data_IF_823772550676
#
_entry.id   IF_823772550676
#
_cell.length_a   1.000
_cell.length_b   1.000
_cell.length_c   1.000
_cell.angle_alpha   90.00
_cell.angle_beta   90.00
_cell.angle_gamma   90.00
#
_symmetry.space_group_name_H-M   'P 1'
#
loop_
_entity.id
_entity.type
_entity.pdbx_description
1 polymer ?
#
# COMPACT_ATOMS: atom_id res chain seq x y z
N UNK A 1 -12.45 -35.54 48.51
CA UNK A 1 -12.94 -34.95 49.79
C UNK A 1 -12.68 -33.81 50.28
N UNK A 2 -13.48 -32.30 50.25
CA UNK A 2 -13.77 -31.14 51.22
C UNK A 2 -12.91 -30.32 50.08
N UNK A 3 -13.79 -29.30 49.44
CA UNK A 3 -15.52 -28.52 50.15
C UNK A 3 -14.10 -27.09 50.18
N UNK A 4 -14.86 -26.00 49.67
CA UNK A 4 -15.47 -25.44 49.96
C UNK A 4 -14.70 -24.20 51.01
N UNK A 5 -14.47 -22.56 50.41
CA UNK A 5 -15.42 -21.55 50.73
C UNK A 5 -15.11 -20.62 49.60
N UNK A 6 -16.04 -19.45 49.12
CA UNK A 6 -16.09 -18.44 49.27
C UNK A 6 -15.95 -17.35 49.53
N UNK A 7 -15.86 -16.36 49.67
CA UNK A 7 -16.08 -15.04 50.24
C UNK A 7 -16.08 -13.90 49.52
N UNK A 8 -17.15 -13.26 49.08
CA UNK A 8 -17.42 -11.85 48.24
C UNK A 8 -17.32 -10.97 49.33
N UNK A 9 -16.61 -9.79 49.02
CA UNK A 9 -17.10 -8.17 49.61
C UNK A 9 -16.98 -7.56 48.82
N UNK A 10 -18.49 -6.84 48.61
CA UNK A 10 -18.29 -5.12 48.42
C UNK A 10 -18.37 -4.29 48.96
N UNK A 11 -17.97 -3.20 48.46
CA UNK A 11 -17.87 -2.00 49.10
C UNK A 11 -17.76 -0.88 48.24
N UNK A 12 -19.47 -0.37 48.35
CA UNK A 12 -19.58 0.84 48.04
C UNK A 12 -18.93 2.09 48.29
N UNK A 13 -19.01 3.06 47.52
CA UNK A 13 -17.94 4.38 48.37
C UNK A 13 -18.31 5.40 47.26
N UNK A 14 -19.38 6.47 47.62
CA UNK A 14 -20.36 6.96 47.10
C UNK A 14 -19.53 8.59 46.30
N UNK A 15 -20.33 9.26 45.32
CA UNK A 15 -20.08 10.34 45.10
C UNK A 15 -19.48 11.51 45.95
N UNK A 16 -19.14 12.30 45.25
CA UNK A 16 -18.54 14.00 45.41
C UNK A 16 -19.16 14.77 44.16
N UNK A 17 -20.33 15.26 44.00
CA UNK A 17 -20.11 16.06 42.81
C UNK A 17 -19.94 17.45 43.04
N UNK A 18 -19.35 18.34 43.06
CA UNK A 18 -18.95 20.00 43.37
C UNK A 18 -18.94 20.69 42.06
N UNK A 19 -20.27 21.21 42.02
CA UNK A 19 -20.73 22.08 40.94
C UNK A 19 -19.82 23.52 41.06
N UNK A 20 -19.18 24.12 40.53
CA UNK A 20 -19.01 25.50 40.05
C UNK A 20 -19.73 25.81 39.17
N UNK A 21 -20.90 26.89 39.59
CA UNK A 21 -21.67 28.13 39.22
C UNK A 21 -20.75 29.49 38.66
N UNK A 22 -20.78 29.44 37.44
CA UNK A 22 -20.16 31.31 37.16
C UNK A 22 -21.94 31.86 36.65
N UNK A 23 -21.81 33.05 36.95
CA UNK A 23 -23.21 33.72 36.80
C UNK A 23 -22.86 34.62 36.12
N UNK A 24 -23.46 34.85 35.41
CA UNK A 24 -24.42 35.93 33.88
C UNK A 24 -24.45 37.19 34.51
N UNK A 25 -23.62 38.17 34.52
CA UNK A 25 -24.09 39.49 34.56
C UNK A 25 -24.29 40.17 33.17
N UNK A 26 -25.99 40.69 33.50
CA UNK A 26 -26.37 41.45 32.08
C UNK A 26 -26.05 42.72 32.49
N UNK A 27 -26.04 43.45 31.78
CA UNK A 27 -26.14 44.69 31.64
C UNK A 27 -27.02 45.12 30.31
N UNK A 28 -28.09 46.16 29.93
CA UNK A 28 -28.54 46.74 29.08
C UNK A 28 -27.64 47.84 28.32
N UNK A 29 -28.67 47.88 26.95
CA UNK A 29 -29.02 48.57 26.12
C UNK A 29 -28.21 50.00 26.00
N UNK A 30 -28.08 49.87 24.55
CA UNK A 30 -28.19 51.84 23.21
C UNK A 30 -28.69 51.21 22.41
N UNK A 31 -29.45 51.56 21.41
CA UNK A 31 -29.75 52.44 20.34
C UNK A 31 -29.43 52.12 19.14
N UNK A 32 -30.44 51.38 18.45
CA UNK A 32 -30.05 51.34 16.65
C UNK A 32 -29.62 52.87 15.85
N UNK A 33 -28.39 52.33 15.04
CA UNK A 33 -28.79 53.31 13.92
C UNK A 33 -28.83 52.54 12.56
N UNK A 34 -29.71 52.92 12.02
CA UNK A 34 -29.79 52.35 10.36
C UNK A 34 -28.68 52.96 9.49
N UNK A 35 -27.79 52.05 8.81
CA UNK A 35 -27.26 52.62 7.38
C UNK A 35 -27.83 51.39 6.74
N UNK A 36 -28.57 51.93 5.48
CA UNK A 36 -28.37 51.47 4.17
C UNK A 36 -27.24 50.49 3.84
N UNK A 37 -27.26 49.46 3.55
CA UNK A 37 -26.08 48.52 2.53
C UNK A 37 -26.81 48.77 1.27
N UNK A 38 -26.01 49.29 0.71
CA UNK A 38 -25.73 48.81 -0.90
C UNK A 38 -25.61 47.03 -1.20
N UNK A 39 -26.12 46.49 -1.93
CA UNK A 39 -26.20 45.44 -2.08
C UNK A 39 -24.86 45.42 -3.39
N UNK A 40 -23.71 45.13 -3.19
CA UNK A 40 -22.50 44.80 -4.35
C UNK A 40 -22.60 43.83 -4.56
N UNK A 41 -23.53 42.90 -5.23
CA UNK A 41 -23.24 41.81 -5.97
C UNK A 41 -22.11 40.91 -6.33
N UNK A 42 -21.52 40.25 -5.46
CA UNK A 42 -20.18 39.42 -5.74
C UNK A 42 -20.77 38.78 -6.76
N UNK A 43 -20.00 39.20 -7.99
CA UNK A 43 -19.98 38.14 -8.97
C UNK A 43 -18.74 36.82 -8.51
N UNK A 44 -19.62 36.21 -8.51
CA UNK A 44 -18.75 34.48 -8.39
C UNK A 44 -18.05 33.72 -9.58
N UNK A 45 -16.39 33.84 -8.96
CA UNK A 45 -15.45 33.34 -9.93
C UNK A 45 -15.68 31.89 -9.85
N UNK A 46 -16.72 31.64 -11.06
CA UNK A 46 -17.32 30.01 -11.16
C UNK A 46 -17.25 29.65 -12.51
N UNK A 47 -15.89 30.56 -12.95
CA UNK A 47 -15.71 30.19 -14.78
C UNK A 47 -14.10 29.48 -15.26
N UNK A 48 -13.34 28.79 -14.36
CA UNK A 48 -12.24 28.40 -15.07
C UNK A 48 -11.92 26.87 -13.97
N UNK A 49 -12.74 26.19 -13.37
CA UNK A 49 -12.73 25.13 -12.58
C UNK A 49 -13.98 23.84 -13.45
N UNK A 50 -14.30 24.12 -14.72
CA UNK A 50 -15.29 23.01 -15.48
C UNK A 50 -14.41 22.21 -16.12
N UNK A 51 -13.17 22.94 -16.84
CA UNK A 51 -12.58 21.87 -18.23
C UNK A 51 -11.63 20.84 -17.88
N UNK A 52 -11.70 20.73 -16.74
CA UNK A 52 -10.55 19.59 -16.25
C UNK A 52 -11.67 18.39 -15.45
N UNK A 53 -13.06 18.45 -15.43
CA UNK A 53 -13.48 17.55 -14.86
C UNK A 53 -13.95 16.28 -16.04
N UNK A 54 -13.96 15.25 -15.53
CA UNK A 54 -14.52 13.76 -16.47
C UNK A 54 -15.61 13.15 -16.01
N UNK A 55 -15.94 13.40 -14.80
CA UNK A 55 -17.53 13.21 -14.45
C UNK A 55 -18.74 13.49 -15.66
N UNK A 56 -19.13 12.44 -15.94
CA UNK A 56 -20.47 12.63 -16.78
C UNK A 56 -21.67 12.84 -15.78
N UNK A 57 -23.12 13.26 -16.64
CA UNK A 57 -23.77 13.28 -16.28
C UNK A 57 -24.43 12.29 -15.01
N UNK A 58 -24.20 10.98 -15.45
CA UNK A 58 -24.84 9.42 -14.88
C UNK A 58 -23.71 9.53 -13.81
N UNK A 59 -22.56 9.98 -13.93
CA UNK A 59 -20.95 9.27 -12.67
C UNK A 59 -20.01 10.09 -13.13
N UNK A 60 -19.62 10.53 -11.81
CA UNK A 60 -20.24 9.92 -10.31
C UNK A 60 -20.93 11.13 -10.24
N UNK A 61 -22.05 10.79 -9.27
CA UNK A 61 -23.22 12.00 -8.52
C UNK A 61 -22.99 12.05 -7.21
N UNK A 62 -22.65 11.21 -6.87
CA UNK A 62 -22.27 11.11 -4.85
C UNK A 62 -21.03 10.42 -4.66
N UNK A 63 -20.66 10.81 -3.51
CA UNK A 63 -19.43 10.36 -2.74
C UNK A 63 -18.83 8.73 -3.38
N UNK A 64 -17.23 8.72 -3.47
CA UNK A 64 -17.03 7.48 -3.85
C UNK A 64 -16.34 6.36 -2.47
N UNK A 65 -15.79 4.80 -2.40
CA UNK A 65 -15.41 4.75 -1.23
C UNK A 65 -14.02 3.90 -2.17
N UNK A 66 -13.01 4.26 -1.78
CA UNK A 66 -11.54 3.46 -2.11
C UNK A 66 -11.15 2.52 -0.98
N UNK A 67 -11.00 1.56 -1.01
CA UNK A 67 -10.90 0.19 -0.42
C UNK A 67 -9.44 0.42 -0.39
N UNK A 68 -8.46 0.10 0.73
CA UNK A 68 -7.16 -0.47 0.47
C UNK A 68 -6.60 -1.35 1.29
N UNK A 69 -6.24 -2.94 0.85
CA UNK A 69 -6.31 -4.19 1.69
C UNK A 69 -5.74 -4.40 2.24
N UNK A 70 -4.81 -3.52 2.82
CA UNK A 70 -3.81 -2.98 3.95
C UNK A 70 -3.87 -2.16 5.21
N UNK A 71 -2.92 -2.44 5.99
CA UNK A 71 -2.72 -1.32 7.43
C UNK A 71 -2.67 0.12 6.47
N UNK A 72 -2.88 1.24 7.42
CA UNK A 72 -2.79 2.78 7.48
C UNK A 72 -1.13 2.76 7.42
N UNK A 73 -0.63 3.75 6.67
CA UNK A 73 0.59 4.03 6.24
C UNK A 73 1.48 3.28 5.77
N UNK A 74 1.05 1.66 5.32
CA UNK A 74 2.05 1.18 4.55
C UNK A 74 1.84 1.92 2.64
N UNK A 75 2.57 0.97 2.43
CA UNK A 75 2.70 1.62 0.63
C UNK A 75 1.64 1.43 0.02
N UNK A 76 -0.09 0.38 0.13
CA UNK A 76 -0.58 0.41 -0.76
C UNK A 76 -1.09 1.53 -0.24
N UNK A 77 -1.53 2.07 0.47
CA UNK A 77 -2.47 3.27 1.54
C UNK A 77 -1.68 4.31 1.19
N UNK A 78 -0.30 4.73 1.24
CA UNK A 78 0.63 5.71 0.86
C UNK A 78 0.11 6.37 -0.53
N UNK A 79 0.11 5.09 -1.78
CA UNK A 79 -0.57 5.58 -2.78
C UNK A 79 -1.68 5.42 -3.40
N UNK A 80 -2.47 5.03 -2.54
CA UNK A 80 -3.90 4.93 -3.03
C UNK A 80 -4.62 6.09 -2.28
N UNK A 81 -4.13 6.91 -1.56
CA UNK A 81 -4.18 8.19 -0.80
C UNK A 81 -4.09 9.64 -1.67
N UNK A 82 -2.92 9.55 -2.30
CA UNK A 82 -2.31 10.34 -3.56
C UNK A 82 -3.07 9.99 -4.42
N UNK A 83 -3.39 8.89 -4.98
CA UNK A 83 -4.48 8.67 -6.04
C UNK A 83 -5.76 8.95 -6.21
N UNK A 84 -6.61 8.95 -4.61
CA UNK A 84 -7.77 9.34 -4.46
C UNK A 84 -7.81 10.53 -4.30
N UNK A 85 -6.61 11.81 -3.48
CA UNK A 85 -6.59 12.76 -3.87
C UNK A 85 -6.95 13.57 -4.83
N UNK A 86 -6.08 12.94 -5.55
CA UNK A 86 -5.63 13.87 -7.27
C UNK A 86 -7.21 13.13 -8.11
N UNK A 87 -7.53 11.96 -7.94
CA UNK A 87 -9.27 11.90 -8.76
C UNK A 87 -10.23 12.40 -7.51
N UNK A 88 -9.81 13.35 -6.68
CA UNK A 88 -11.74 13.82 -6.20
C UNK A 88 -11.53 14.83 -7.26
N UNK A 89 -10.04 15.98 -7.06
CA UNK A 89 -10.04 17.03 -8.38
C UNK A 89 -10.61 16.78 -9.91
N UNK A 90 -10.32 15.21 -10.43
CA UNK A 90 -10.99 15.50 -11.78
C UNK A 90 -12.26 14.73 -12.34
N UNK A 91 -12.66 14.11 -11.01
CA UNK A 91 -14.15 13.22 -10.80
C UNK A 91 -15.27 14.33 -10.17
N UNK A 92 -14.92 15.17 -9.51
CA UNK A 92 -15.78 15.76 -8.88
C UNK A 92 -16.10 15.80 -7.74
N UNK A 93 -15.78 14.69 -7.27
CA UNK A 93 -16.83 13.75 -5.90
C UNK A 93 -15.56 13.60 -5.05
N UNK A 94 -15.99 13.57 -3.85
CA UNK A 94 -14.96 12.90 -2.49
C UNK A 94 -15.27 12.09 -2.57
N UNK A 95 -13.94 11.29 -2.17
CA UNK A 95 -13.39 9.72 -2.23
C UNK A 95 -12.79 9.64 -0.76
N UNK A 96 -13.46 8.57 -0.08
CA UNK A 96 -13.63 8.37 1.52
C UNK A 96 -11.89 7.07 1.35
N UNK A 97 -11.20 7.57 1.94
CA UNK A 97 -10.38 6.02 1.56
C UNK A 97 -10.22 5.05 3.05
N UNK A 98 -10.46 4.08 3.06
CA UNK A 98 -10.81 2.80 4.26
C UNK A 98 -9.69 1.92 4.02
N UNK A 99 -9.24 1.56 4.80
CA UNK A 99 -8.22 0.31 5.45
C UNK A 99 -9.14 -0.83 5.65
N UNK A 100 -8.69 -1.74 5.07
CA UNK A 100 -9.78 -3.16 5.37
C UNK A 100 -8.22 -4.35 5.17
N UNK A 101 -7.25 -4.18 6.41
CA UNK A 101 -6.53 -5.33 6.23
C UNK A 101 -6.79 -7.10 6.60
N UNK A 102 -6.07 -7.58 6.31
CA UNK A 102 -5.85 -9.01 6.74
C UNK A 102 -6.10 -10.16 5.68
N UNK A 103 -5.04 -11.66 6.27
CA UNK A 103 -4.90 -12.86 5.02
C UNK A 103 -4.20 -12.03 4.29
N UNK A 104 -3.22 -11.37 3.91
CA UNK A 104 -2.53 -10.84 2.75
C UNK A 104 -3.24 -10.00 1.80
N UNK A 105 -4.21 -9.09 2.14
CA UNK A 105 -5.25 -7.84 1.34
C UNK A 105 -6.62 -8.87 1.66
N UNK A 106 -6.64 -10.22 1.51
CA UNK A 106 -7.87 -10.49 0.55
C UNK A 106 -8.94 -10.35 1.08
N UNK A 107 -8.83 -10.16 2.44
CA UNK A 107 -9.79 -9.76 2.95
C UNK A 107 -11.12 -8.34 2.55
N UNK A 108 -9.94 -7.37 2.22
CA UNK A 108 -10.43 -6.19 1.74
C UNK A 108 -10.88 -6.65 0.16
N UNK A 109 -9.99 -6.93 -1.04
CA UNK A 109 -10.25 -7.46 -1.89
C UNK A 109 -11.46 -8.33 -1.70
N UNK A 110 -11.86 -8.87 -1.07
CA UNK A 110 -13.12 -9.81 -1.25
C UNK A 110 -14.27 -8.68 -0.35
N UNK A 111 -14.31 -7.90 0.07
CA UNK A 111 -15.16 -7.31 0.74
C UNK A 111 -15.22 -6.08 -0.71
N UNK A 112 -14.44 -5.51 -1.46
CA UNK A 112 -14.95 -5.13 -2.83
C UNK A 112 -16.11 -5.72 -3.60
N UNK A 113 -15.28 -7.36 -3.76
CA UNK A 113 -15.77 -8.57 -4.97
C UNK A 113 -17.86 -8.29 -4.54
N UNK A 114 -18.01 -8.09 -3.06
CA UNK A 114 -19.19 -8.07 -2.73
C UNK A 114 -20.03 -7.22 -2.86
N UNK A 115 -19.50 -5.78 -3.36
CA UNK A 115 -20.07 -4.62 -3.60
C UNK A 115 -20.73 -4.57 -4.62
N UNK A 116 -22.08 -3.72 -4.72
CA UNK A 116 -22.44 -3.69 -6.25
C UNK A 116 -21.47 -3.12 -7.26
N UNK A 117 -21.61 -3.65 -8.54
CA UNK A 117 -20.71 -3.33 -9.41
C UNK A 117 -20.83 -2.07 -10.26
N UNK A 118 -20.91 -0.73 -9.44
CA UNK A 118 -21.69 0.44 -10.23
C UNK A 118 -20.62 1.48 -9.83
N UNK A 119 -19.06 1.00 -9.23
CA UNK A 119 -18.30 2.06 -9.67
C UNK A 119 -17.89 2.62 -8.26
N UNK A 120 -18.91 2.88 -7.22
CA UNK A 120 -18.60 4.27 -6.05
C UNK A 120 -17.68 2.71 -5.16
N UNK A 121 -17.35 1.84 -5.52
CA UNK A 121 -16.47 1.18 -4.50
C UNK A 121 -15.51 0.39 -5.18
N UNK A 122 -14.15 0.88 -5.26
CA UNK A 122 -13.03 1.49 -6.02
C UNK A 122 -12.18 0.44 -4.78
N UNK A 123 -10.65 0.24 -5.34
CA UNK A 123 -10.10 -0.51 -4.49
C UNK A 123 -8.52 -0.56 -5.28
N UNK A 124 -7.43 -0.14 -4.55
CA UNK A 124 -5.70 0.34 -4.84
C UNK A 124 -5.95 -1.34 -4.01
N UNK A 125 -5.18 -2.05 -5.08
CA UNK A 125 -4.33 -3.69 -4.32
C UNK A 125 -2.75 -3.68 -4.74
N UNK A 126 -2.18 -4.59 -3.91
CA UNK A 126 -0.91 -4.84 -4.51
C UNK A 126 -0.75 -6.33 -5.17
N UNK A 127 0.39 -6.49 -5.24
CA UNK A 127 0.85 -7.95 -6.02
C UNK A 127 0.23 -9.06 -5.52
N UNK A 128 0.30 -9.30 -4.14
CA UNK A 128 -0.57 -10.59 -3.68
C UNK A 128 -1.63 -10.85 -4.24
N UNK A 129 -2.55 -10.14 -5.16
CA UNK A 129 -4.00 -10.12 -5.26
C UNK A 129 -3.62 -11.78 -6.47
N UNK A 130 -2.58 -11.38 -7.34
CA UNK A 130 -1.95 -12.23 -8.31
C UNK A 130 -1.53 -13.53 -8.00
N UNK A 131 -1.43 -13.32 -6.59
CA UNK A 131 -0.87 -15.28 -5.80
C UNK A 131 -1.39 -15.83 -4.76
N UNK A 132 -3.42 -14.94 -4.89
CA UNK A 132 -4.04 -15.13 -3.52
C UNK A 132 -4.43 -17.31 -3.90
N UNK A 133 -4.26 -17.36 -5.28
CA UNK A 133 -4.98 -19.15 -5.50
C UNK A 133 -3.89 -20.43 -5.33
N UNK A 134 -2.50 -19.77 -5.81
CA UNK A 134 -1.55 -20.71 -5.88
C UNK A 134 -1.08 -20.90 -3.75
N UNK A 135 -1.25 -19.44 -3.32
CA UNK A 135 -0.70 -19.74 -1.81
C UNK A 135 -1.94 -19.86 -0.83
N UNK A 136 -2.90 -20.43 -2.04
CA UNK A 136 -4.75 -21.46 -1.12
C UNK A 136 -4.97 -19.97 0.15
N UNK A 137 -4.77 -18.89 -0.63
CA UNK A 137 -5.70 -17.61 0.18
C UNK A 137 -6.92 -17.65 0.12
N UNK A 138 -6.95 -17.62 -1.03
CA UNK A 138 -8.57 -17.72 -1.35
C UNK A 138 -8.82 -17.44 -2.86
N UNK A 139 -9.65 -17.70 -3.50
CA UNK A 139 -10.27 -17.63 -4.97
C UNK A 139 -9.65 -16.33 -5.89
N UNK A 140 -9.55 -15.79 -5.22
CA UNK A 140 -9.73 -14.16 -6.16
C UNK A 140 -8.16 -14.18 -6.79
N UNK A 141 -8.13 -13.68 -7.92
CA UNK A 141 -7.40 -13.08 -8.45
C UNK A 141 -7.14 -11.93 -9.37
N UNK A 142 -6.59 -10.99 -10.13
CA UNK A 142 -6.83 -10.07 -10.99
C UNK A 142 -7.96 -10.38 -11.97
N UNK A 143 -8.11 -10.91 -12.54
CA UNK A 143 -9.31 -11.76 -13.47
C UNK A 143 -11.02 -11.70 -13.05
N UNK A 144 -10.77 -11.12 -11.46
CA UNK A 144 -12.10 -11.14 -10.97
C UNK A 144 -12.53 -9.46 -11.02
N UNK A 145 -11.21 -8.73 -11.06
CA UNK A 145 -11.64 -7.33 -11.41
C UNK A 145 -11.31 -6.65 -12.62
N UNK A 146 -11.83 -5.33 -12.84
CA UNK A 146 -11.24 -5.29 -14.01
C UNK A 146 -10.05 -3.92 -13.71
N UNK A 147 -8.97 -3.96 -14.44
CA UNK A 147 -8.19 -3.24 -14.02
C UNK A 147 -8.06 -1.90 -14.68
N UNK A 148 -8.52 -1.18 -14.28
CA UNK A 148 -8.17 0.37 -14.19
C UNK A 148 -6.99 0.60 -14.93
N UNK A 149 -5.71 0.40 -14.33
CA UNK A 149 -4.49 0.86 -14.49
C UNK A 149 -3.59 0.13 -13.91
N UNK A 150 -2.55 -0.66 -14.04
CA UNK A 150 -1.69 -0.54 -12.90
C UNK A 150 -1.07 0.93 -12.73
N UNK A 151 -0.48 0.57 -11.62
CA UNK A 151 -0.21 1.74 -11.04
C UNK A 151 1.89 2.33 -10.84
N UNK A 152 2.22 1.54 -10.61
CA UNK A 152 3.61 2.20 -9.76
C UNK A 152 4.30 0.34 -9.44
N UNK A 153 5.58 0.42 -9.57
CA UNK A 153 6.59 -0.55 -9.08
C UNK A 153 7.38 0.17 -7.99
N UNK A 154 7.03 0.09 -6.59
CA UNK A 154 7.70 0.86 -5.87
C UNK A 154 9.14 0.20 -4.91
N UNK A 155 10.29 0.82 -5.30
CA UNK A 155 11.66 -0.30 -4.74
C UNK A 155 11.26 -0.36 -3.29
N UNK A 156 12.04 -1.48 -3.12
CA UNK A 156 12.54 -2.19 -1.21
C UNK A 156 13.88 -1.69 -1.20
N UNK A 157 14.32 -1.75 -0.27
CA UNK A 157 15.12 -1.08 0.45
C UNK A 157 15.56 -1.81 1.62
N UNK A 158 16.30 -3.05 1.47
CA UNK A 158 16.93 -3.75 3.13
C UNK A 158 17.25 -2.53 4.11
N UNK A 159 17.03 -2.61 4.99
CA UNK A 159 17.09 -1.65 6.46
C UNK A 159 17.37 -2.06 7.52
N UNK A 160 17.68 -2.01 8.74
CA UNK A 160 17.90 -2.34 9.77
C UNK A 160 18.28 -0.90 11.09
N UNK A 161 17.68 -1.42 12.06
CA UNK A 161 17.57 -0.38 13.03
C UNK A 161 18.77 0.31 13.26
N UNK A 162 18.55 1.22 14.08
CA UNK A 162 19.62 2.38 14.16
C UNK A 162 21.04 1.77 15.07
N UNK A 163 20.36 1.16 16.19
CA UNK A 163 21.53 0.51 16.59
C UNK A 163 22.09 -1.04 16.51
N UNK A 164 21.75 -1.28 15.13
CA UNK A 164 22.06 -2.50 14.78
C UNK A 164 23.73 -2.60 14.61
N UNK A 165 23.72 -4.31 14.88
CA UNK A 165 25.38 -4.59 14.24
C UNK A 165 25.50 -4.69 13.48
N UNK A 166 24.92 -4.25 12.36
CA UNK A 166 25.04 -4.12 10.51
C UNK A 166 25.35 -2.83 10.13
N UNK A 167 26.48 -2.60 9.19
CA UNK A 167 26.85 -1.19 8.75
C UNK A 167 26.55 -0.90 7.14
N UNK A 168 26.89 -2.53 7.35
CA UNK A 168 26.83 -2.31 5.40
C UNK A 168 25.85 -3.49 4.85
N UNK A 169 25.76 -3.55 3.81
CA UNK A 169 24.71 -5.28 3.04
C UNK A 169 25.62 -6.39 3.22
N UNK A 170 27.10 -5.71 2.94
CA UNK A 170 27.78 -7.28 3.27
C UNK A 170 27.92 -7.96 4.80
N UNK A 171 27.72 -6.77 6.17
CA UNK A 171 28.01 -7.71 7.24
C UNK A 171 27.21 -8.46 7.75
N UNK A 172 25.97 -8.03 6.71
CA UNK A 172 24.38 -8.74 7.24
C UNK A 172 24.66 -10.16 6.34
N UNK A 173 24.90 -9.97 5.31
CA UNK A 173 25.04 -11.46 4.53
C UNK A 173 26.30 -12.13 4.51
N UNK A 174 27.26 -11.71 5.45
CA UNK A 174 28.35 -12.46 6.03
C UNK A 174 27.90 -12.97 7.42
N UNK A 175 26.61 -12.28 8.27
CA UNK A 175 26.24 -12.77 9.37
C UNK A 175 25.40 -14.47 8.82
N UNK A 176 24.31 -14.16 7.95
CA UNK A 176 23.48 -14.59 7.59
C UNK A 176 24.31 -15.98 7.39
N UNK A 177 25.28 -16.30 6.44
CA UNK A 177 26.13 -17.49 5.95
C UNK A 177 27.10 -17.69 6.81
N UNK A 178 26.91 -17.29 7.98
CA UNK A 178 27.79 -17.82 8.94
C UNK A 178 26.69 -18.27 10.19
N UNK A 179 25.39 -17.90 9.99
CA UNK A 179 24.46 -18.29 11.06
C UNK A 179 23.07 -18.70 10.42
N UNK A 180 22.83 -19.89 9.07
CA UNK A 180 21.85 -19.63 8.55
C UNK A 180 20.76 -19.95 9.56
N UNK A 181 19.16 -19.32 9.13
CA UNK A 181 18.22 -19.62 9.82
C UNK A 181 18.16 -18.98 10.95
N UNK A 182 19.21 -18.14 11.55
CA UNK A 182 19.10 -17.47 13.14
C UNK A 182 18.86 -15.88 12.81
N UNK A 183 19.22 -15.62 11.54
CA UNK A 183 19.11 -13.96 11.41
C UNK A 183 17.67 -13.44 10.92
N UNK A 184 17.08 -12.77 11.54
CA UNK A 184 15.19 -12.58 11.53
C UNK A 184 15.55 -11.38 10.37
N UNK A 185 14.60 -11.83 9.56
CA UNK A 185 13.36 -11.01 8.59
C UNK A 185 12.39 -11.16 8.62
N UNK A 186 11.37 -9.39 8.63
CA UNK A 186 10.17 -9.42 9.14
C UNK A 186 9.67 -8.99 7.14
N UNK A 187 8.25 -9.16 7.44
CA UNK A 187 7.78 -9.25 5.43
C UNK A 187 6.20 -9.26 5.96
N UNK A 188 5.11 -7.95 5.00
CA UNK A 188 3.77 -7.83 5.17
C UNK A 188 2.94 -9.08 5.16
N UNK A 189 3.51 -10.27 5.06
CA UNK A 189 2.60 -11.44 4.54
C UNK A 189 3.07 -12.08 3.28
N UNK A 190 2.96 -13.44 3.51
CA UNK A 190 2.35 -14.68 2.76
C UNK A 190 2.30 -14.03 1.01
N UNK A 191 3.27 -14.51 0.12
CA UNK A 191 3.15 -14.34 -1.12
C UNK A 191 3.23 -12.89 -1.35
N UNK A 192 3.55 -11.66 -0.24
CA UNK A 192 3.77 -10.02 -0.78
C UNK A 192 5.51 -10.24 -1.01
N UNK A 193 5.63 -8.98 -1.49
CA UNK A 193 6.89 -8.68 -2.06
C UNK A 193 7.35 -8.85 -0.93
N UNK A 194 7.67 -8.62 0.17
CA UNK A 194 8.88 -8.82 1.20
C UNK A 194 9.33 -9.91 1.62
N UNK A 195 7.89 -11.21 1.42
CA UNK A 195 8.45 -12.32 1.50
C UNK A 195 8.89 -12.98 0.11
N UNK A 196 8.23 -12.97 -0.85
CA UNK A 196 9.18 -13.14 -2.12
C UNK A 196 10.59 -12.62 -1.90
N UNK A 197 11.14 -11.66 -1.87
CA UNK A 197 12.45 -11.29 -1.46
C UNK A 197 13.47 -11.56 -0.72
N UNK A 198 12.75 -12.41 0.44
CA UNK A 198 13.01 -13.33 0.87
C UNK A 198 13.33 -14.79 0.23
N UNK A 199 12.80 -15.27 -0.41
CA UNK A 199 12.72 -16.15 -1.31
C UNK A 199 14.28 -15.97 -2.20
N UNK A 200 13.84 -15.10 -2.65
CA UNK A 200 15.35 -14.73 -3.32
C UNK A 200 16.98 -14.76 -2.80
N UNK A 201 16.74 -14.22 -1.50
CA UNK A 201 18.07 -14.17 -0.48
C UNK A 201 17.76 -15.98 -0.10
N UNK A 202 17.09 -16.83 -0.17
CA UNK A 202 17.15 -18.32 0.14
C UNK A 202 17.90 -18.61 -1.09
N UNK A 203 17.07 -18.27 -2.21
CA UNK A 203 17.85 -18.92 -3.59
C UNK A 203 19.29 -18.59 -3.87
N UNK A 204 20.19 -17.30 -3.40
CA UNK A 204 21.03 -17.03 -3.63
C UNK A 204 21.93 -17.15 -2.33
N UNK A 205 21.52 -18.20 -1.54
CA UNK A 205 21.97 -19.23 -0.23
C UNK A 205 22.06 -18.50 0.91
N UNK A 206 21.36 -17.43 0.98
CA UNK A 206 21.13 -16.87 2.39
C UNK A 206 20.54 -17.25 2.68
N UNK A 207 20.27 -17.84 3.88
CA UNK A 207 19.21 -18.44 4.60
C UNK A 207 18.28 -18.02 5.87
N UNK A 208 17.55 -16.79 6.09
CA UNK A 208 16.61 -16.20 6.86
C UNK A 208 15.87 -16.91 7.43
N UNK A 209 15.18 -16.33 8.70
CA UNK A 209 14.21 -16.81 9.60
C UNK A 209 13.14 -15.75 9.12
N UNK A 210 12.15 -15.68 8.51
CA UNK A 210 10.96 -14.86 7.50
C UNK A 210 10.07 -15.05 8.94
N UNK A 211 9.79 -13.65 9.39
CA UNK A 211 8.19 -13.44 9.95
C UNK A 211 7.20 -12.46 9.68
N UNK A 212 6.40 -12.92 9.55
CA UNK A 212 4.91 -12.13 9.21
C UNK A 212 4.09 -11.38 9.67
N UNK A 213 4.08 -10.16 9.42
CA UNK A 213 3.38 -8.73 10.19
C UNK A 213 2.22 -8.23 9.29
N UNK A 214 1.57 -7.89 9.46
CA UNK A 214 0.05 -7.33 9.13
C UNK A 214 0.36 -6.35 7.74
N UNK A 215 1.33 -5.50 8.36
CA UNK A 215 1.48 -4.49 7.15
C UNK A 215 2.64 -4.91 7.36
N UNK A 216 3.44 -3.55 6.16
CA UNK A 216 4.56 -3.47 5.89
C UNK A 216 5.18 -2.19 6.76
N UNK A 217 4.80 -1.77 7.07
CA UNK A 217 4.28 -0.35 8.22
C UNK A 217 5.10 -1.14 9.53
N UNK A 218 3.96 -2.13 10.19
CA UNK A 218 4.23 -3.09 11.07
C UNK A 218 5.94 -3.75 11.19
N UNK A 219 6.08 -4.54 9.86
CA UNK A 219 6.98 -5.04 9.95
C UNK A 219 8.29 -4.31 9.95
N UNK A 220 8.18 -2.64 9.61
CA UNK A 220 9.37 -2.01 9.87
C UNK A 220 9.96 -1.49 11.16
N UNK A 221 8.43 -1.02 11.73
CA UNK A 221 8.37 -0.88 13.35
C UNK A 221 8.97 -2.10 14.23
N UNK A 222 8.91 -3.31 13.77
CA UNK A 222 9.41 -4.39 14.15
C UNK A 222 10.91 -4.68 14.18
N UNK A 223 11.77 -4.19 12.96
CA UNK A 223 12.49 -3.83 13.07
C UNK A 223 13.28 -2.63 14.07
N UNK A 224 13.09 -1.50 13.84
CA UNK A 224 13.30 -0.30 14.91
C UNK A 224 12.98 -0.51 16.14
N UNK A 225 11.78 -1.58 16.61
CA UNK A 225 12.15 -1.82 18.01
C UNK A 225 12.58 -2.86 18.32
N UNK A 226 13.91 -3.64 17.39
CA UNK A 226 14.66 -4.48 17.79
C UNK A 226 13.44 -5.97 17.84
N UNK A 227 12.57 -6.24 17.51
CA UNK A 227 12.09 -7.66 17.54
C UNK A 227 12.52 -9.03 16.12
N UNK A 228 13.12 -8.65 14.94
CA UNK A 228 13.64 -8.63 14.32
C UNK A 228 14.85 -7.93 13.96
N UNK A 229 15.80 -8.56 13.04
CA UNK A 229 17.38 -7.86 12.59
C UNK A 229 17.22 -6.78 11.61
N UNK A 230 16.50 -7.36 10.49
CA UNK A 230 16.34 -6.36 8.93
C UNK A 230 14.67 -6.71 8.77
N UNK A 231 14.45 -5.94 7.57
CA UNK A 231 13.22 -5.67 6.98
C UNK A 231 13.56 -5.16 5.64
N UNK A 232 12.68 -5.34 4.88
CA UNK A 232 12.60 -4.67 2.94
C UNK A 232 11.51 -3.61 2.74
N UNK A 233 11.54 -2.79 3.42
CA UNK A 233 10.18 -1.63 3.10
C UNK A 233 10.57 -1.09 1.94
N UNK A 234 9.44 -0.56 1.41
CA UNK A 234 8.98 0.35 0.51
C UNK A 234 9.60 1.70 0.60
N UNK A 235 10.34 2.40 -0.59
CA UNK A 235 10.89 3.78 -0.30
C UNK A 235 9.77 4.45 0.14
N UNK A 236 8.75 4.68 -0.42
CA UNK A 236 7.45 5.11 -0.20
C UNK A 236 6.83 5.92 1.15
N UNK A 237 7.25 4.40 1.87
CA UNK A 237 7.31 4.18 3.66
C UNK A 237 8.69 4.94 4.36
N UNK A 238 9.79 4.67 3.67
CA UNK A 238 11.16 4.93 4.12
C UNK A 238 11.19 6.15 4.75
N UNK A 239 11.42 6.88 3.46
CA UNK A 239 12.00 8.47 4.04
C UNK A 239 11.99 9.39 4.72
N UNK A 240 10.97 9.29 5.75
CA UNK A 240 10.83 9.81 6.65
C UNK A 240 11.98 9.37 8.36
N UNK A 241 11.73 7.30 8.19
CA UNK A 241 12.87 6.77 8.93
C UNK A 241 14.15 6.98 8.92
N UNK A 242 14.63 7.06 7.10
CA UNK A 242 16.01 7.05 7.23
C UNK A 242 16.28 8.79 7.52
N UNK A 243 15.31 10.05 7.23
CA UNK A 243 15.72 11.46 7.46
C UNK A 243 16.17 11.43 9.03
N UNK A 244 14.78 10.58 9.84
CA UNK A 244 14.84 11.06 11.17
C UNK A 244 16.36 9.92 12.14
N UNK A 245 16.54 9.09 11.02
CA UNK A 245 17.52 8.01 11.58
C UNK A 245 17.62 7.01 12.13
N UNK A 246 16.22 6.44 12.21
CA UNK A 246 15.68 5.43 13.12
C UNK A 246 16.40 4.21 12.25
N UNK A 247 16.53 4.20 11.14
CA UNK A 247 17.21 2.61 9.89
C UNK A 247 18.39 3.13 9.72
N UNK A 248 19.12 2.50 9.53
CA UNK A 248 20.05 2.04 8.25
C UNK A 248 19.71 1.16 7.65
N UNK A 249 19.94 2.29 5.79
CA UNK A 249 19.43 1.54 4.53
C UNK A 249 21.13 0.76 4.27
N UNK A 250 20.97 -0.32 3.96
CA UNK A 250 22.02 -1.50 3.47
C UNK A 250 22.12 -1.40 1.63
N UNK A 251 20.81 -1.45 0.97
CA UNK A 251 20.88 -1.30 -0.34
C UNK A 251 19.45 -1.77 -0.98
N UNK A 252 19.20 -1.14 -1.71
CA UNK A 252 18.22 -1.04 -2.67
C UNK A 252 17.95 -2.32 -3.52
N UNK A 253 16.92 -2.90 -3.51
CA UNK A 253 17.01 -4.07 -3.97
C UNK A 253 16.56 -4.27 -5.67
N UNK A 254 17.20 -4.15 -6.13
CA UNK A 254 17.74 -3.19 -7.69
C UNK A 254 18.44 -3.56 -8.37
N UNK A 255 18.58 -3.69 -10.26
CA UNK A 255 19.92 -4.10 -10.56
C UNK A 255 21.00 -2.24 -10.35
N UNK A 256 20.20 -1.13 -10.22
CA UNK A 256 20.37 0.18 -10.22
C UNK A 256 20.36 1.17 -8.97
N UNK A 257 21.38 1.56 -8.92
CA UNK A 257 20.89 2.56 -7.49
C UNK A 257 19.77 3.94 -8.02
N UNK A 258 19.15 4.15 -6.97
CA UNK A 258 17.88 4.73 -7.12
C UNK A 258 18.72 6.19 -6.95
N UNK A 259 18.00 7.30 -7.91
CA UNK A 259 18.44 8.45 -8.28
C UNK A 259 18.30 9.74 -7.18
N UNK A 260 16.99 9.40 -6.18
CA UNK A 260 17.09 10.03 -5.39
C UNK A 260 17.85 9.67 -4.56
N UNK A 261 18.38 8.47 -4.04
CA UNK A 261 19.17 8.02 -3.14
C UNK A 261 20.45 7.41 -3.23
N UNK A 262 21.43 8.54 -4.06
CA UNK A 262 22.73 8.26 -4.54
C UNK A 262 23.35 7.04 -3.50
N UNK A 263 23.29 7.47 -2.53
CA UNK A 263 23.97 7.09 -1.76
C UNK A 263 24.23 5.22 -1.15
N UNK A 264 22.51 4.84 -1.24
CA UNK A 264 22.69 3.55 -1.16
C UNK A 264 22.53 2.66 -2.42
N UNK A 265 23.40 1.82 -1.80
CA UNK A 265 24.08 0.91 -3.26
C UNK A 265 22.79 0.22 -3.43
N UNK A 266 22.65 -0.31 -4.83
CA UNK A 266 21.83 -1.27 -5.58
C UNK A 266 22.45 -2.84 -5.18
N UNK A 267 21.57 -3.75 -4.64
CA UNK A 267 21.89 -4.99 -4.40
C UNK A 267 23.09 -5.66 -5.37
N UNK A 268 22.83 -5.18 -6.71
CA UNK A 268 23.46 -6.11 -7.11
C UNK A 268 25.08 -6.20 -7.23
N UNK A 269 25.13 -4.44 -6.78
CA UNK A 269 27.08 -4.45 -6.69
C UNK A 269 27.45 -5.23 -5.23
N UNK A 270 26.75 -5.40 -4.54
CA UNK A 270 27.36 -6.65 -4.07
C UNK A 270 27.02 -8.18 -4.33
N UNK A 271 25.71 -8.22 -4.46
CA UNK A 271 25.56 -9.88 -5.12
C UNK A 271 24.88 -9.38 -6.68
N UNK A 272 26.06 -9.43 -7.22
CA UNK A 272 25.75 -9.34 -8.88
C UNK A 272 25.18 -10.82 -9.89
N UNK A 273 24.98 -11.87 -9.27
CA UNK A 273 24.09 -12.85 -9.32
C UNK A 273 22.83 -13.16 -9.22
N UNK A 274 22.31 -11.64 -8.33
CA UNK A 274 20.83 -11.38 -8.44
C UNK A 274 20.22 -10.92 -9.49
N UNK A 275 21.25 -9.98 -10.17
CA UNK A 275 20.54 -9.28 -11.30
C UNK A 275 19.11 -10.12 -12.24
N UNK A 276 19.38 -11.23 -12.11
CA UNK A 276 18.17 -12.31 -13.06
C UNK A 276 16.57 -12.11 -12.20
N UNK A 277 16.64 -11.81 -10.58
CA UNK A 277 15.72 -12.00 -10.13
C UNK A 277 14.73 -10.70 -9.92
N UNK A 278 15.96 -9.49 -10.47
CA UNK A 278 15.34 -8.24 -10.32
C UNK A 278 15.19 -7.30 -11.39
N UNK A 279 15.00 -7.95 -12.24
CA UNK A 279 14.20 -8.07 -13.91
C UNK A 279 12.79 -7.27 -13.70
N UNK A 280 11.96 -7.51 -12.76
CA UNK A 280 10.40 -7.45 -12.39
C UNK A 280 10.45 -6.53 -10.78
N UNK A 281 9.06 -6.17 -11.22
CA UNK A 281 8.38 -5.16 -10.19
C UNK A 281 8.46 -6.08 -8.86
N UNK A 282 8.87 -6.21 -8.06
CA UNK A 282 8.18 -6.81 -6.46
C UNK A 282 6.79 -6.59 -6.20
N UNK A 283 7.13 -5.10 -6.26
CA UNK A 283 6.07 -4.58 -5.23
C UNK A 283 5.25 -3.60 -6.37
N UNK A 284 3.89 -4.43 -6.86
CA UNK A 284 3.18 -3.58 -7.91
C UNK A 284 2.30 -3.33 -7.50
N UNK A 285 1.60 -1.87 -7.47
CA UNK A 285 0.19 -1.70 -7.06
C UNK A 285 -1.05 -1.44 -8.45
N UNK A 286 -1.96 -2.10 -8.28
CA UNK A 286 -2.68 -2.16 -9.40
C UNK A 286 -4.44 -1.08 -8.53
N UNK A 287 -5.42 0.01 -9.65
CA UNK A 287 -6.16 0.48 -9.33
C UNK A 287 -6.70 -0.32 -10.20
N UNK A 288 -7.97 -1.09 -9.48
CA UNK A 288 -8.93 -1.69 -10.12
C UNK A 288 -10.85 -1.72 -9.26
N UNK A 289 -11.40 -2.35 -10.06
CA UNK A 289 -12.91 -2.02 -9.85
C UNK A 289 -13.21 -3.54 -10.24
N UNK A 290 -14.57 -3.77 -9.37
CA UNK A 290 -15.65 -5.06 -9.77
C UNK A 290 -15.57 -5.48 -11.50
N UNK A 291 -15.32 -6.65 -11.62
CA UNK A 291 -15.32 -6.86 -13.03
C UNK A 291 -16.68 -6.17 -14.13
N UNK A 292 -18.15 -6.49 -13.19
CA UNK A 292 -19.17 -6.67 -14.14
C UNK A 292 -19.28 -4.99 -13.58
N UNK A 293 -18.84 -3.73 -13.36
CA UNK A 293 -18.88 -2.85 -13.77
C UNK A 293 -18.99 -2.21 -15.05
N UNK A 294 -20.28 -1.25 -15.45
CA UNK A 294 -20.65 -1.08 -16.76
C UNK A 294 -19.37 -0.05 -17.24
N UNK A 295 -19.32 -0.17 -18.57
CA UNK A 295 -18.07 -0.08 -19.27
C UNK A 295 -17.89 1.61 -19.74
N UNK A 296 -19.25 2.54 -19.53
CA UNK A 296 -18.78 3.33 -19.59
C UNK A 296 -18.37 4.12 -18.13
N UNK A 297 -18.84 3.83 -16.84
CA UNK A 297 -17.96 3.60 -15.92
C UNK A 297 -16.67 3.75 -15.63
N UNK A 298 -16.39 2.34 -16.24
CA UNK A 298 -14.13 2.49 -17.03
C UNK A 298 -14.44 3.26 -17.84
N UNK A 299 -14.31 3.64 -18.39
CA UNK A 299 -14.19 4.50 -19.43
C UNK A 299 -14.07 6.00 -18.62
N UNK A 300 -14.92 6.09 -17.43
CA UNK A 300 -14.51 7.85 -16.99
C UNK A 300 -13.27 7.56 -15.88
N UNK A 301 -13.53 6.40 -15.26
CA UNK A 301 -12.34 5.67 -14.32
C UNK A 301 -11.18 5.99 -14.89
N UNK A 302 -10.74 5.37 -16.43
CA UNK A 302 -9.71 4.95 -16.98
C UNK A 302 -9.13 6.63 -17.35
N UNK A 303 -10.13 7.28 -17.76
CA UNK A 303 -10.16 8.77 -18.34
C UNK A 303 -9.69 9.75 -17.11
N UNK A 304 -10.09 9.77 -15.83
CA UNK A 304 -9.60 9.85 -14.78
C UNK A 304 -8.03 10.03 -14.90
N UNK A 305 -8.01 8.43 -14.02
CA UNK A 305 -6.54 8.25 -13.89
C UNK A 305 -5.47 8.60 -15.13
N UNK A 306 -5.73 8.90 -16.13
CA UNK A 306 -5.00 9.41 -17.23
C UNK A 306 -4.34 10.77 -16.83
N UNK A 307 -5.50 11.73 -16.28
CA UNK A 307 -5.79 12.60 -16.00
C UNK A 307 -4.61 12.86 -14.89
N UNK A 308 -4.77 12.10 -13.87
CA UNK A 308 -3.74 12.10 -12.67
C UNK A 308 -2.43 12.07 -12.84
N UNK A 309 -2.03 10.68 -13.56
CA UNK A 309 -0.99 10.57 -14.38
C UNK A 309 -0.05 11.03 -14.90
N UNK A 310 -0.74 12.62 -15.42
CA UNK A 310 0.01 13.60 -16.25
C UNK A 310 -0.15 14.90 -15.22
N UNK A 311 -0.97 14.36 -14.06
CA UNK A 311 -1.05 15.74 -13.02
C UNK A 311 0.63 15.75 -12.77
N UNK A 312 1.27 16.82 -12.41
CA UNK A 312 2.55 17.61 -11.86
C UNK A 312 3.15 16.58 -10.54
N UNK A 313 1.50 17.22 -9.67
CA UNK A 313 1.38 15.97 -8.50
C UNK A 313 1.65 14.78 -8.16
N UNK A 314 1.66 14.09 -9.18
CA UNK A 314 1.44 12.69 -9.35
C UNK A 314 3.05 12.19 -9.56
N UNK A 315 3.42 13.37 -11.44
CA UNK A 315 4.70 12.44 -11.71
C UNK A 315 5.82 13.46 -10.78
N UNK A 316 5.70 14.06 -9.78
CA UNK A 316 6.69 14.70 -8.97
C UNK A 316 6.73 13.62 -7.71
N UNK A 317 6.03 13.02 -7.29
CA UNK A 317 5.33 11.98 -5.75
C UNK A 317 6.16 10.77 -6.69
N UNK A 318 5.89 10.20 -8.22
CA UNK A 318 6.76 9.16 -8.37
C UNK A 318 7.97 9.53 -8.38
N UNK A 319 8.63 10.53 -8.90
CA UNK A 319 10.11 10.72 -8.72
C UNK A 319 10.34 10.93 -7.76
N UNK A 320 9.65 11.67 -6.44
CA UNK A 320 10.61 11.40 -5.42
C UNK A 320 10.49 9.86 -4.35
N UNK A 321 9.57 9.07 -4.69
CA UNK A 321 9.69 7.73 -4.64
C UNK A 321 10.47 6.83 -5.36
N UNK A 322 11.29 7.28 -6.11
CA UNK A 322 12.04 6.81 -7.14
C UNK A 322 11.29 5.39 -7.86
N UNK A 323 10.06 5.67 -8.04
CA UNK A 323 9.16 4.32 -8.14
C UNK A 323 9.16 4.13 -9.70
N UNK A 324 8.75 3.07 -10.59
CA UNK A 324 8.85 2.46 -12.03
C UNK A 324 7.74 2.68 -12.32
N UNK A 325 7.47 4.12 -13.18
CA UNK A 325 5.90 4.34 -13.59
C UNK A 325 5.18 3.16 -14.59
N UNK A 326 4.87 2.06 -13.94
CA UNK A 326 4.15 1.08 -14.27
C UNK A 326 2.86 1.15 -15.26
N UNK A 327 2.49 2.44 -15.04
CA UNK A 327 1.29 2.83 -15.75
C UNK A 327 1.90 3.92 -17.22
N UNK A 328 2.69 4.00 -17.70
CA UNK A 328 3.19 4.47 -18.77
C UNK A 328 3.69 3.36 -19.98
N UNK A 329 4.11 2.20 -19.10
CA UNK A 329 4.72 1.38 -20.27
C UNK A 329 3.58 0.07 -20.50
N UNK A 330 2.31 0.36 -19.92
CA UNK A 330 1.22 -0.63 -20.32
C UNK A 330 -0.22 0.30 -19.71
N UNK A 331 -0.69 0.26 -21.46
CA UNK A 331 -2.03 1.66 -21.33
C UNK A 331 -2.90 0.94 -22.26
N UNK A 332 -2.83 -0.33 -22.58
CA UNK A 332 -4.09 -0.75 -23.47
C UNK A 332 -4.45 -2.64 -22.51
N UNK A 333 -5.52 -2.91 -22.28
CA UNK A 333 -5.80 -4.02 -21.94
C UNK A 333 -5.26 -5.21 -22.20
N UNK A 334 -4.37 -5.37 -23.48
CA UNK A 334 -3.89 -6.18 -23.72
C UNK A 334 -2.35 -6.19 -23.18
N UNK A 335 -2.05 -5.46 -23.53
CA UNK A 335 -0.43 -4.92 -22.65
C UNK A 335 -0.48 -5.42 -20.84
N UNK A 336 -1.77 -4.86 -20.53
CA UNK A 336 -1.61 -4.68 -19.19
C UNK A 336 -2.53 -5.98 -18.82
N UNK A 337 -2.58 -7.39 -19.27
CA UNK A 337 -3.17 -8.35 -19.14
C UNK A 337 -1.64 -9.81 -19.48
N UNK A 338 -1.02 -9.11 -20.62
CA UNK A 338 0.48 -10.25 -21.16
C UNK A 338 1.26 -9.90 -19.35
N UNK A 339 1.25 -8.61 -19.12
CA UNK A 339 1.94 -7.77 -18.39
C UNK A 339 1.51 -8.59 -16.80
N UNK A 340 0.93 -8.84 -16.14
CA UNK A 340 0.22 -9.32 -15.18
C UNK A 340 0.63 -11.59 -15.59
N UNK A 341 0.04 -11.40 -16.49
CA UNK A 341 0.53 -13.22 -16.58
C UNK A 341 2.12 -13.60 -16.62
N UNK A 342 2.55 -12.32 -17.13
CA UNK A 342 4.40 -12.50 -17.20
C UNK A 342 4.86 -12.39 -15.93
N UNK A 343 3.94 -11.55 -14.72
CA UNK A 343 4.29 -11.28 -13.17
C UNK A 343 4.20 -12.52 -12.62
N UNK A 344 2.78 -13.16 -12.71
CA UNK A 344 2.27 -14.08 -11.91
C UNK A 344 3.23 -15.55 -12.49
N UNK A 345 3.54 -15.41 -13.71
CA UNK A 345 4.53 -16.61 -13.68
C UNK A 345 5.78 -16.70 -13.03
N UNK A 346 6.75 -15.51 -13.51
CA UNK A 346 7.79 -15.65 -12.46
C UNK A 346 7.54 -15.51 -10.84
N UNK A 347 6.51 -15.23 -10.34
CA UNK A 347 6.38 -15.19 -9.05
C UNK A 347 5.71 -16.05 -8.44
N UNK A 348 4.64 -16.85 -9.04
CA UNK A 348 3.91 -18.43 -8.53
C UNK A 348 4.91 -19.26 -8.72
N UNK A 349 5.53 -19.57 -9.66
CA UNK A 349 7.07 -20.60 -9.82
C UNK A 349 7.64 -20.35 -9.42
N UNK A 350 8.49 -19.32 -8.78
CA UNK A 350 8.97 -19.04 -7.88
C UNK A 350 9.03 -19.46 -6.07
N UNK A 351 8.07 -19.04 -5.74
CA UNK A 351 7.58 -19.40 -4.99
C UNK A 351 6.69 -21.31 -4.41
N UNK A 352 6.10 -21.76 -5.55
CA UNK A 352 6.26 -23.34 -5.70
C UNK A 352 7.20 -23.64 -5.59
N UNK A 353 8.37 -23.57 -6.37
CA UNK A 353 9.59 -24.13 -6.24
C UNK A 353 10.19 -24.19 -5.25
N UNK A 354 9.66 -23.52 -3.95
CA UNK A 354 10.67 -22.83 -3.00
C UNK A 354 9.76 -23.58 -2.01
N UNK A 355 8.79 -24.13 -2.35
CA UNK A 355 7.78 -24.79 -1.36
C UNK A 355 7.07 -24.06 -0.55
N UNK A 356 7.02 -22.68 -0.92
CA UNK A 356 6.00 -21.91 -0.07
C UNK A 356 4.52 -21.78 -0.58
N UNK A 357 4.42 -21.87 -2.01
CA UNK A 357 3.22 -21.99 -2.75
C UNK A 357 2.51 -23.38 -2.38
N UNK A 358 0.99 -23.89 -1.99
CA UNK A 358 0.31 -24.56 -1.87
C UNK A 358 -0.12 -25.52 -2.77
N UNK A 359 -0.09 -24.69 -3.81
CA UNK A 359 -1.27 -25.27 -5.06
C UNK A 359 0.18 -24.94 -5.99
N UNK A 360 -0.27 -26.16 -7.39
CA UNK A 360 1.09 -25.56 -8.62
C UNK A 360 0.25 -24.43 -9.23
N UNK A 361 1.06 -23.82 -9.49
CA UNK A 361 0.61 -22.42 -10.56
C UNK A 361 -0.38 -23.28 -11.83
N UNK A 362 0.49 -24.11 -12.58
CA UNK A 362 0.13 -25.03 -13.60
C UNK A 362 -1.87 -25.44 -13.18
N UNK A 363 -2.20 -25.70 -11.95
CA UNK A 363 -3.54 -25.92 -11.89
C UNK A 363 -4.61 -24.69 -11.87
N UNK A 364 -3.97 -23.44 -11.95
CA UNK A 364 -4.53 -22.16 -12.65
C UNK A 364 -4.30 -21.62 -14.01
N UNK A 365 -3.50 -22.78 -15.01
CA UNK A 365 -3.35 -22.44 -16.17
C UNK A 365 -1.98 -20.82 -16.27
N UNK A 366 -1.40 -20.59 -15.16
CA UNK A 366 0.26 -19.97 -15.19
C UNK A 366 0.75 -20.90 -15.78
N UNK A 367 1.65 -20.13 -17.00
CA UNK A 367 2.40 -21.43 -17.48
C UNK A 367 3.78 -20.91 -17.33
N UNK A 368 4.82 -21.51 -16.76
CA UNK A 368 6.11 -21.66 -16.76
C UNK A 368 6.72 -20.52 -17.90
N UNK A 369 7.29 -19.27 -17.60
CA UNK A 369 7.87 -18.95 -18.60
C UNK A 369 9.84 -19.75 -18.98
N UNK A 370 10.01 -20.17 -19.74
CA UNK A 370 11.04 -20.62 -20.16
C UNK A 370 12.51 -19.72 -20.08
N UNK A 371 13.69 -19.93 -19.34
CA UNK A 371 14.18 -19.20 -19.16
C UNK A 371 15.14 -19.19 -20.79
#
# INVERSE_FOLDING_TARGET
>A
MRKIIALATAAAMCLSMTACSVSVSTSETTKAAETTAETTAAESSEAAADSDLVATADYPTKPINMIIPYGAGGTTDVWGRKLAALLEKYLGQSITVTNQGGASGSIGCQSVKEQPSDGYTLLVCAETMGTYRTMNICDLDYEDFTVISPLVGDPKVLVVGKDSKYNTLEDLLDDIKANPGKVTMSHSGPGGSGHNQGLVLKELGYDVAMTSFDSGNDALLGVIGGQVDFTNPNISTLGGYIESGDVKPLAVFSNERMEAYPDIPAFTEVVPESEKYLNIPYTLLSFVVNNDTPQEVVDVLKTAAKKVFADPEWTDFVKQNAADPVFEKYTDDASIKEFYDNWKSVICWMQYDNGVAEKSPEEFGIARIEE
#
